data_IF_332086660273
#
_entry.id   IF_332086660273
#
_cell.length_a   1.000
_cell.length_b   1.000
_cell.length_c   1.000
_cell.angle_alpha   90.00
_cell.angle_beta   90.00
_cell.angle_gamma   90.00
#
_symmetry.space_group_name_H-M   'P 1'
#
loop_
_entity.id
_entity.type
_entity.pdbx_description
1 polymer ?
#
# COMPACT_ATOMS: atom_id res chain seq x y z
N UNK A 1 -13.98 -11.36 -22.59
CA UNK A 1 -12.79 -11.03 -22.11
C UNK A 1 -13.51 -9.46 -21.81
N UNK A 2 -12.88 -8.85 -20.95
CA UNK A 2 -13.33 -7.55 -20.57
C UNK A 2 -12.10 -5.97 -21.20
N UNK A 3 -11.07 -6.66 -21.20
CA UNK A 3 -10.14 -5.88 -21.38
C UNK A 3 -8.39 -6.34 -22.29
N UNK A 4 -7.29 -5.93 -22.51
CA UNK A 4 -6.76 -6.16 -22.99
C UNK A 4 -5.60 -5.92 -21.80
N UNK A 5 -4.70 -6.82 -21.14
CA UNK A 5 -3.68 -6.59 -20.54
C UNK A 5 -2.18 -6.65 -20.84
N UNK A 6 -1.18 -5.47 -20.40
CA UNK A 6 -0.08 -5.87 -20.79
C UNK A 6 0.56 -6.71 -19.87
N UNK A 7 1.91 -7.17 -19.69
CA UNK A 7 2.82 -7.79 -19.14
C UNK A 7 3.34 -7.90 -17.90
N UNK A 8 2.88 -6.27 -17.18
CA UNK A 8 3.66 -5.62 -16.37
C UNK A 8 3.89 -6.71 -15.13
N UNK A 9 5.47 -6.62 -14.86
CA UNK A 9 5.47 -7.47 -13.53
C UNK A 9 6.21 -6.36 -12.27
N UNK A 10 5.14 -6.13 -11.16
CA UNK A 10 5.65 -4.90 -10.00
C UNK A 10 7.12 -5.72 -9.66
N UNK A 11 8.16 -5.13 -9.92
CA UNK A 11 9.23 -5.22 -9.04
C UNK A 11 9.87 -3.83 -8.30
N UNK A 12 9.11 -3.40 -7.37
CA UNK A 12 9.91 -2.16 -6.65
C UNK A 12 11.06 -2.11 -6.19
N UNK A 13 11.75 -1.37 -6.17
CA UNK A 13 12.75 -1.26 -5.22
C UNK A 13 12.32 0.06 -3.72
N UNK A 14 13.33 -0.27 -2.75
CA UNK A 14 13.62 0.77 -1.60
C UNK A 14 14.81 1.14 -1.34
N UNK A 15 14.78 2.60 -1.35
CA UNK A 15 15.93 3.11 -0.93
C UNK A 15 16.15 3.62 0.87
N UNK A 16 16.75 3.38 1.25
CA UNK A 16 16.98 3.81 2.57
C UNK A 16 18.49 4.23 2.86
N UNK A 17 18.37 5.89 2.74
CA UNK A 17 19.96 6.35 3.43
C UNK A 17 20.09 6.58 1.49
N UNK A 18 21.36 5.97 1.21
CA UNK A 18 22.26 6.29 -0.11
C UNK A 18 22.13 4.70 -0.53
N UNK A 19 21.63 3.98 -0.29
CA UNK A 19 21.59 2.25 -0.53
C UNK A 19 20.18 2.24 -0.93
N UNK A 20 20.45 1.17 -2.33
CA UNK A 20 18.85 0.96 -3.06
C UNK A 20 19.15 -0.90 -2.37
N UNK A 21 17.92 -1.07 -2.28
CA UNK A 21 17.47 -2.51 -1.47
C UNK A 21 16.18 -3.02 -2.97
N UNK A 22 15.78 -4.44 -3.08
CA UNK A 22 15.28 -4.61 -3.71
C UNK A 22 14.08 -5.21 -3.10
N UNK A 23 12.84 -4.81 -3.62
CA UNK A 23 11.77 -5.97 -2.85
C UNK A 23 10.96 -6.78 -3.74
N UNK A 24 10.22 -7.72 -3.39
CA UNK A 24 10.15 -8.27 -1.93
C UNK A 24 11.65 -8.40 -1.31
N UNK A 25 11.33 -8.52 0.03
CA UNK A 25 12.40 -8.75 0.89
C UNK A 25 12.53 -10.74 0.02
N UNK A 26 13.99 -10.86 -0.73
CA UNK A 26 14.41 -11.95 -1.19
C UNK A 26 15.55 -11.84 -1.14
N UNK A 27 16.19 -12.64 -1.79
CA UNK A 27 17.95 -12.98 -1.83
C UNK A 27 18.74 -11.83 -2.30
N UNK A 28 18.23 -10.87 -3.26
CA UNK A 28 18.66 -9.78 -3.82
C UNK A 28 18.76 -9.11 -2.31
N UNK A 29 18.12 -8.55 -1.58
CA UNK A 29 17.72 -7.99 -0.44
C UNK A 29 18.72 -8.56 0.54
N UNK A 30 19.02 -9.82 0.94
CA UNK A 30 19.48 -10.25 2.31
C UNK A 30 21.02 -10.27 1.64
N UNK A 31 21.35 -10.63 0.31
CA UNK A 31 22.47 -10.53 -0.21
C UNK A 31 23.48 -9.43 0.19
N UNK A 32 22.40 -8.23 -0.40
CA UNK A 32 22.82 -6.78 -0.34
C UNK A 32 23.06 -6.61 1.23
N UNK A 33 22.12 -6.96 2.29
CA UNK A 33 22.14 -6.25 3.25
C UNK A 33 23.06 -6.98 4.64
N UNK A 34 23.33 -8.01 4.16
CA UNK A 34 24.22 -9.04 4.84
C UNK A 34 25.62 -9.97 4.55
N UNK A 35 26.15 -9.18 3.22
CA UNK A 35 27.06 -10.06 2.37
C UNK A 35 26.97 -11.53 2.46
N UNK A 36 25.70 -12.12 2.27
CA UNK A 36 25.63 -13.59 2.11
C UNK A 36 24.88 -13.98 0.25
N UNK A 37 25.17 -15.28 0.45
CA UNK A 37 24.81 -15.68 -0.77
C UNK A 37 23.74 -16.59 -1.04
N UNK A 38 23.62 -17.66 -0.11
CA UNK A 38 22.64 -18.82 0.06
C UNK A 38 21.58 -18.43 0.80
N UNK A 39 19.83 -19.05 0.46
CA UNK A 39 18.79 -19.19 1.90
C UNK A 39 19.60 -19.83 2.66
N UNK A 40 20.53 -20.47 2.91
CA UNK A 40 20.66 -20.85 4.83
C UNK A 40 21.38 -19.68 5.33
N UNK A 41 22.52 -18.96 4.66
CA UNK A 41 22.72 -18.14 5.60
C UNK A 41 21.94 -16.82 5.84
N UNK A 42 20.80 -16.34 4.70
CA UNK A 42 19.63 -15.33 5.24
C UNK A 42 18.66 -16.16 5.98
N UNK A 43 18.69 -17.08 6.01
CA UNK A 43 17.55 -17.86 7.15
C UNK A 43 18.29 -17.67 8.05
N UNK A 44 19.51 -18.41 8.83
CA UNK A 44 20.64 -18.48 10.29
C UNK A 44 20.78 -16.71 10.48
N UNK A 45 20.50 -15.93 9.81
CA UNK A 45 20.40 -14.70 10.05
C UNK A 45 19.60 -13.79 10.62
N UNK A 46 18.31 -14.65 9.90
CA UNK A 46 16.93 -14.09 10.62
C UNK A 46 16.87 -14.61 11.68
N UNK A 47 16.92 -15.89 11.88
CA UNK A 47 16.84 -16.63 13.23
C UNK A 47 17.73 -16.10 14.38
N UNK A 48 18.55 -15.68 13.89
CA UNK A 48 19.78 -15.08 15.02
C UNK A 48 19.16 -13.93 15.48
N UNK A 49 18.47 -13.11 14.70
CA UNK A 49 18.31 -11.99 15.41
C UNK A 49 17.06 -12.26 16.34
N UNK A 50 16.31 -12.87 15.79
CA UNK A 50 14.70 -12.87 16.30
C UNK A 50 15.19 -13.84 17.92
N UNK A 51 16.18 -14.61 17.73
CA UNK A 51 16.90 -15.29 19.42
C UNK A 51 16.74 -14.01 20.32
N UNK A 52 17.71 -12.84 19.55
CA UNK A 52 18.70 -12.10 20.17
C UNK A 52 17.87 -11.30 20.65
N UNK A 53 16.13 -10.92 19.79
CA UNK A 53 14.95 -10.08 20.40
C UNK A 53 14.80 -10.39 21.54
N UNK A 54 14.69 -11.50 22.05
CA UNK A 54 13.35 -12.33 22.99
C UNK A 54 12.10 -12.60 22.54
N UNK A 55 11.53 -11.95 21.61
CA UNK A 55 10.32 -12.26 21.12
C UNK A 55 9.37 -13.49 20.98
N UNK A 56 8.96 -13.97 21.75
CA UNK A 56 7.99 -14.98 21.77
C UNK A 56 6.87 -14.94 21.52
N UNK A 57 5.83 -13.97 21.98
CA UNK A 57 4.64 -13.46 21.44
C UNK A 57 4.27 -11.81 21.01
N UNK A 58 4.64 -11.95 19.82
CA UNK A 58 4.86 -10.41 19.37
C UNK A 58 3.39 -9.28 19.69
N UNK A 59 3.54 -8.21 20.76
CA UNK A 59 2.20 -7.56 20.76
C UNK A 59 2.08 -6.14 19.58
N UNK A 60 3.15 -5.87 18.93
CA UNK A 60 2.89 -4.64 18.48
C UNK A 60 3.65 -5.13 16.90
N UNK A 61 3.74 -3.95 15.75
CA UNK A 61 4.01 -3.79 14.74
C UNK A 61 5.73 -4.34 14.53
N UNK A 62 6.33 -3.37 15.48
CA UNK A 62 7.76 -3.90 15.52
C UNK A 62 8.03 -4.94 16.26
N UNK A 63 7.88 -5.52 16.69
CA UNK A 63 7.91 -7.46 17.52
C UNK A 63 7.12 -8.07 16.60
N UNK A 64 6.84 -7.82 15.57
CA UNK A 64 6.03 -8.21 14.50
C UNK A 64 6.92 -8.34 12.97
N UNK A 65 7.53 -7.26 13.38
CA UNK A 65 8.18 -7.20 11.85
C UNK A 65 9.62 -7.94 12.40
N UNK A 66 10.20 -7.42 13.39
CA UNK A 66 11.62 -8.11 13.66
C UNK A 66 11.43 -9.77 13.80
N UNK A 67 10.07 -10.37 14.48
CA UNK A 67 9.67 -12.02 14.73
C UNK A 67 9.83 -12.32 13.26
N UNK A 68 9.29 -11.80 12.09
CA UNK A 68 9.42 -12.35 10.90
C UNK A 68 10.54 -12.09 9.85
N UNK A 69 11.36 -10.97 9.80
CA UNK A 69 12.66 -10.79 8.74
C UNK A 69 13.57 -10.44 9.82
N UNK A 70 14.01 -10.25 11.14
CA UNK A 70 14.92 -9.62 11.94
C UNK A 70 15.49 -8.16 12.23
N UNK A 71 15.65 -7.69 12.81
CA UNK A 71 16.22 -6.83 13.33
C UNK A 71 16.26 -5.52 12.37
N UNK A 72 17.46 -5.96 11.26
CA UNK A 72 18.45 -5.15 10.65
C UNK A 72 17.69 -4.95 9.42
N UNK A 73 16.67 -6.01 8.62
CA UNK A 73 15.45 -5.59 7.99
C UNK A 73 14.45 -4.14 8.51
N UNK A 74 14.20 -4.51 9.60
CA UNK A 74 12.84 -3.65 10.12
C UNK A 74 13.64 -2.44 10.47
N UNK A 75 14.93 -2.44 10.97
CA UNK A 75 15.31 -0.91 11.10
C UNK A 75 15.51 -0.13 9.98
N UNK A 76 15.81 -0.45 8.92
CA UNK A 76 16.14 0.10 7.22
C UNK A 76 15.08 0.37 6.42
N UNK A 77 14.27 -1.03 6.81
CA UNK A 77 13.11 -1.24 5.45
C UNK A 77 11.63 -0.76 5.69
N UNK A 78 11.36 -1.55 7.41
CA UNK A 78 10.06 -1.27 7.42
C UNK A 78 9.58 -0.12 8.87
N UNK A 79 10.69 0.11 9.74
CA UNK A 79 10.48 0.84 10.24
C UNK A 79 10.09 2.50 9.83
N UNK A 80 10.97 3.36 8.94
CA UNK A 80 10.99 4.56 8.72
C UNK A 80 9.65 4.79 7.67
N UNK A 81 9.25 4.08 6.60
CA UNK A 81 8.35 3.52 5.69
C UNK A 81 7.40 3.88 6.65
N UNK A 82 6.91 2.76 7.36
CA UNK A 82 5.44 2.69 8.04
C UNK A 82 5.18 3.67 9.25
N UNK A 83 6.37 4.40 9.96
CA UNK A 83 5.81 5.70 10.71
C UNK A 83 5.47 6.94 9.72
N UNK A 84 6.26 6.85 8.53
CA UNK A 84 5.86 7.92 7.75
C UNK A 84 3.80 7.38 7.27
N UNK A 85 3.77 6.73 6.94
CA UNK A 85 2.55 6.18 6.00
C UNK A 85 1.69 6.61 7.57
N UNK A 86 1.63 5.47 8.74
CA UNK A 86 1.09 5.38 9.85
C UNK A 86 0.45 6.56 10.76
N UNK A 87 1.72 7.75 10.42
CA UNK A 87 2.16 9.06 11.35
C UNK A 87 2.34 8.90 13.39
N UNK A 88 2.43 7.36 12.86
CA UNK A 88 2.80 6.64 14.61
C UNK A 88 3.92 5.80 14.46
N UNK A 89 3.85 5.92 16.04
CA UNK A 89 5.35 4.50 15.57
C UNK A 89 4.83 2.92 15.85
N UNK A 90 5.60 2.38 15.50
CA UNK A 90 5.56 1.19 15.32
C UNK A 90 5.21 0.21 16.07
N UNK A 91 5.94 0.67 17.49
CA UNK A 91 5.32 -0.23 18.83
C UNK A 91 3.35 0.20 19.42
N UNK A 92 2.94 0.98 18.88
CA UNK A 92 1.68 2.14 18.89
C UNK A 92 0.98 0.98 17.51
N UNK A 93 1.02 0.63 16.68
CA UNK A 93 0.47 0.08 15.53
C UNK A 93 0.50 -1.53 15.69
N UNK A 94 -0.84 -2.23 15.63
CA UNK A 94 -0.73 -3.47 15.48
C UNK A 94 -0.37 -4.25 15.17
N UNK A 95 -0.12 -5.81 15.58
CA UNK A 95 0.75 -6.57 14.67
C UNK A 95 0.15 -7.34 13.67
N UNK A 96 -0.87 -7.19 13.01
CA UNK A 96 -1.54 -7.53 12.21
C UNK A 96 -1.43 -6.69 10.97
N UNK A 97 -0.68 -5.57 10.89
CA UNK A 97 -0.77 -4.84 9.97
C UNK A 97 0.36 -5.67 8.97
N UNK A 98 1.20 -6.06 9.70
CA UNK A 98 2.64 -6.75 8.91
C UNK A 98 2.68 -8.06 8.96
N UNK A 99 0.97 -8.28 9.24
CA UNK A 99 1.31 -10.28 9.53
C UNK A 99 1.86 -11.31 8.15
N UNK A 100 1.28 -10.26 7.10
CA UNK A 100 1.91 -10.85 5.69
C UNK A 100 3.01 -9.99 5.23
N UNK A 101 4.15 -10.16 5.33
CA UNK A 101 5.11 -9.84 4.72
C UNK A 101 5.62 -10.73 3.50
N UNK A 102 5.78 -10.23 2.30
CA UNK A 102 6.20 -10.90 1.34
C UNK A 102 7.79 -11.46 1.60
N UNK A 103 8.02 -12.37 2.67
CA UNK A 103 9.48 -12.87 2.26
C UNK A 103 9.65 -13.98 1.54
N UNK A 104 10.79 -14.26 0.94
CA UNK A 104 11.25 -15.22 -0.17
C UNK A 104 12.85 -14.96 -0.12
N UNK A 105 13.20 -16.55 -0.05
CA UNK A 105 14.71 -17.35 -0.40
C UNK A 105 14.99 -17.68 -1.72
N UNK A 106 14.44 -16.76 -2.61
CA UNK A 106 14.91 -16.67 -4.03
C UNK A 106 15.65 -15.24 -4.37
N UNK A 107 15.73 -15.67 -5.72
CA UNK A 107 16.18 -14.12 -6.63
C UNK A 107 15.47 -13.82 -7.27
N UNK A 108 13.97 -13.76 -6.95
CA UNK A 108 13.04 -13.60 -7.59
C UNK A 108 12.36 -12.02 -7.03
N UNK A 109 12.32 -11.20 -8.01
CA UNK A 109 12.34 -9.80 -7.67
C UNK A 109 10.93 -9.30 -7.68
N UNK A 110 9.72 -10.52 -8.24
CA UNK A 110 8.25 -10.54 -8.67
C UNK A 110 7.71 -9.78 -7.43
N UNK A 111 7.24 -9.06 -6.75
CA UNK A 111 6.78 -8.57 -5.75
C UNK A 111 5.37 -9.42 -5.81
N UNK A 112 4.61 -9.83 -6.43
CA UNK A 112 3.23 -10.58 -6.42
C UNK A 112 3.77 -12.20 -6.74
N UNK A 113 3.07 -13.08 -5.83
CA UNK A 113 3.20 -14.75 -6.73
C UNK A 113 1.83 -14.84 -7.47
N UNK A 114 0.72 -14.05 -7.93
CA UNK A 114 0.07 -14.26 -8.79
C UNK A 114 0.54 -15.22 -10.16
N UNK A 115 -0.08 -15.74 -10.77
CA UNK A 115 0.57 -16.56 -12.35
C UNK A 115 0.37 -15.36 -13.06
N UNK A 116 -0.68 -14.14 -12.77
CA UNK A 116 -1.39 -13.37 -13.80
C UNK A 116 -1.21 -12.33 -13.48
N UNK A 117 -0.26 -11.57 -13.98
CA UNK A 117 0.13 -10.11 -13.90
C UNK A 117 -0.26 -9.42 -14.86
N UNK A 118 -0.81 -8.09 -14.86
CA UNK A 118 -0.38 -7.35 -15.82
C UNK A 118 -1.59 -5.87 -15.44
N UNK A 119 -1.27 -4.73 -16.75
CA UNK A 119 -1.85 -3.65 -16.11
C UNK A 119 -2.72 -3.59 -17.56
N UNK A 120 -4.21 -3.22 -17.17
CA UNK A 120 -4.87 -2.86 -18.21
C UNK A 120 -4.56 -2.08 -19.61
N UNK A 121 -4.86 -2.02 -20.59
CA UNK A 121 -4.07 -1.26 -21.92
C UNK A 121 -5.29 -0.25 -21.69
N UNK A 122 -4.79 1.03 -21.80
CA UNK A 122 -5.35 2.39 -21.68
C UNK A 122 -6.17 2.62 -20.57
N UNK A 123 -5.81 1.93 -18.91
CA UNK A 123 -6.10 2.14 -17.72
C UNK A 123 -7.63 1.16 -17.61
N UNK A 124 -8.22 1.40 -15.93
CA UNK A 124 -9.06 0.82 -15.41
C UNK A 124 -10.18 1.39 -15.85
N UNK A 125 -10.44 2.49 -16.44
CA UNK A 125 -11.93 2.73 -16.93
C UNK A 125 -12.79 1.95 -17.65
N UNK A 126 -12.17 1.70 -18.35
CA UNK A 126 -12.61 0.67 -19.85
C UNK A 126 -13.20 -0.10 -18.97
N UNK A 127 -12.29 -1.15 -18.39
CA UNK A 127 -12.45 -2.72 -17.62
C UNK A 127 -14.11 -2.38 -17.03
N UNK A 128 -14.28 -1.34 -15.86
CA UNK A 128 -15.45 -0.76 -15.37
C UNK A 128 -16.57 -0.17 -16.29
N UNK A 129 -16.58 0.43 -17.33
CA UNK A 129 -17.58 0.97 -18.33
C UNK A 129 -17.79 -0.69 -18.74
N UNK A 130 -17.39 -2.00 -19.24
CA UNK A 130 -17.86 -3.15 -19.74
C UNK A 130 -18.42 -3.40 -19.02
N UNK A 131 -17.72 -4.04 -17.34
CA UNK A 131 -18.63 -4.05 -16.40
C UNK A 131 -19.91 -3.84 -16.36
N UNK A 132 -20.15 -2.63 -16.58
CA UNK A 132 -21.61 -1.68 -15.96
C UNK A 132 -22.49 -1.36 -17.13
N UNK A 133 -21.74 -2.43 -18.49
CA UNK A 133 -22.62 -1.85 -19.70
C UNK A 133 -24.12 -2.21 -19.77
N UNK A 134 -24.28 -3.47 -18.88
CA UNK A 134 -26.20 -3.43 -18.64
C UNK A 134 -26.96 -2.88 -17.61
N UNK A 135 -25.91 -1.74 -16.97
CA UNK A 135 -26.16 -1.56 -15.22
C UNK A 135 -26.66 0.34 -16.06
N UNK A 136 -27.75 0.66 -15.41
CA UNK A 136 -27.79 2.10 -15.28
C UNK A 136 -26.51 2.86 -14.31
N UNK A 137 -25.76 4.39 -14.71
CA UNK A 137 -24.56 4.41 -13.67
C UNK A 137 -25.63 6.15 -14.48
N UNK A 138 -25.40 6.29 -13.21
CA UNK A 138 -25.13 8.12 -12.39
C UNK A 138 -24.32 8.68 -11.65
N UNK A 139 -23.67 9.38 -12.60
CA UNK A 139 -22.12 10.03 -12.28
C UNK A 139 -22.55 11.31 -11.80
N UNK A 140 -21.60 11.51 -10.28
CA UNK A 140 -22.10 12.98 -9.78
C UNK A 140 -23.29 13.10 -8.60
N UNK A 141 -23.67 12.01 -8.07
CA UNK A 141 -25.29 11.71 -7.71
C UNK A 141 -24.84 11.19 -6.51
N UNK A 142 -24.85 12.10 -5.06
CA UNK A 142 -24.89 11.92 -3.72
C UNK A 142 -25.73 10.96 -3.68
N UNK A 143 -25.72 9.30 -2.69
CA UNK A 143 -26.64 8.91 -1.88
C UNK A 143 -27.89 9.22 -1.53
N UNK A 144 -27.13 10.40 -0.57
CA UNK A 144 -28.67 11.03 0.10
C UNK A 144 -29.56 11.73 -0.50
N UNK A 145 -28.98 12.70 -1.67
CA UNK A 145 -30.08 13.11 -2.71
C UNK A 145 -30.95 12.22 -3.57
N UNK A 146 -30.06 11.09 -3.69
CA UNK A 146 -30.75 10.21 -4.98
C UNK A 146 -31.72 10.07 -3.76
N UNK A 147 -31.72 8.90 -2.79
CA UNK A 147 -32.71 8.93 -2.06
C UNK A 147 -33.56 9.41 -1.31
N UNK A 148 -33.91 10.77 -1.59
CA UNK A 148 -34.30 11.64 -1.08
C UNK A 148 -35.39 11.69 -2.15
N UNK A 149 -35.05 11.75 -3.28
CA UNK A 149 -36.32 11.81 -4.71
C UNK A 149 -36.69 10.44 -5.28
N UNK A 150 -36.03 9.08 -5.07
CA UNK A 150 -36.32 8.00 -5.07
C UNK A 150 -36.45 6.52 -4.52
N UNK A 151 -36.36 7.39 -3.10
CA UNK A 151 -36.43 5.93 -2.44
C UNK A 151 -37.59 4.59 -2.56
N UNK A 152 -38.69 4.86 -2.83
CA UNK A 152 -39.82 3.99 -3.45
C UNK A 152 -39.19 3.47 -4.83
N UNK A 153 -38.24 3.58 -5.44
CA UNK A 153 -37.57 2.87 -6.97
C UNK A 153 -36.85 1.82 -6.19
N UNK A 154 -36.04 2.00 -4.92
CA UNK A 154 -35.36 1.19 -4.84
C UNK A 154 -35.39 -0.38 -3.36
N UNK A 155 -35.59 -1.28 -4.36
CA UNK A 155 -35.80 -2.49 -3.34
C UNK A 155 -34.66 -2.80 -2.54
N UNK A 156 -33.24 -2.43 -2.70
CA UNK A 156 -32.01 -2.83 -1.90
C UNK A 156 -30.97 -2.08 -2.45
N UNK A 157 -30.39 -1.29 -1.38
CA UNK A 157 -29.56 -0.45 -1.37
C UNK A 157 -27.52 -1.24 -0.81
N UNK A 158 -26.64 -1.03 -1.56
CA UNK A 158 -25.72 -1.57 -1.47
C UNK A 158 -24.85 -0.31 -1.40
N UNK A 159 -24.61 0.19 -0.30
CA UNK A 159 -23.64 1.21 0.25
C UNK A 159 -21.85 0.69 0.65
N UNK A 160 -21.05 1.36 -0.21
CA UNK A 160 -19.96 1.09 -0.14
C UNK A 160 -19.26 2.29 0.23
N UNK A 161 -19.66 3.28 0.80
CA UNK A 161 -18.77 4.64 1.22
C UNK A 161 -18.68 4.11 2.74
N UNK A 162 -18.14 5.71 3.45
CA UNK A 162 -17.59 5.34 4.86
C UNK A 162 -19.23 5.17 6.09
N UNK A 163 -19.18 3.83 6.59
CA UNK A 163 -20.24 3.21 7.70
C UNK A 163 -20.75 4.29 8.62
N UNK A 164 -19.64 5.08 9.44
CA UNK A 164 -19.59 6.56 10.36
C UNK A 164 -20.41 7.63 9.40
N UNK A 165 -20.27 7.98 7.87
CA UNK A 165 -20.72 9.09 6.90
C UNK A 165 -22.20 8.64 7.18
N UNK A 166 -22.53 7.06 6.70
CA UNK A 166 -23.93 6.82 6.29
C UNK A 166 -24.75 6.97 7.52
N UNK A 167 -24.17 7.09 8.80
CA UNK A 167 -25.04 6.88 9.89
C UNK A 167 -25.01 8.51 10.44
N UNK A 168 -24.45 9.81 10.12
CA UNK A 168 -24.33 10.65 10.15
C UNK A 168 -23.50 10.89 11.65
N UNK A 169 -22.40 10.60 11.20
CA UNK A 169 -21.45 10.31 12.30
C UNK A 169 -21.83 10.34 13.95
N UNK A 170 -22.92 9.55 13.79
CA UNK A 170 -23.58 10.05 15.13
C UNK A 170 -23.26 9.05 16.45
N UNK A 171 -22.50 7.97 16.46
CA UNK A 171 -21.50 7.64 17.29
C UNK A 171 -19.99 7.93 17.13
N UNK A 172 -20.04 8.91 16.37
CA UNK A 172 -18.35 9.68 16.46
C UNK A 172 -17.64 9.37 15.16
N UNK A 173 -16.74 9.64 14.76
CA UNK A 173 -16.23 9.40 13.21
C UNK A 173 -14.85 8.36 13.13
N UNK A 174 -14.54 7.53 12.46
CA UNK A 174 -13.68 6.70 12.46
C UNK A 174 -12.45 7.30 11.82
N UNK A 175 -11.27 6.74 12.42
CA UNK A 175 -9.87 7.55 11.68
C UNK A 175 -9.32 6.45 10.39
N UNK A 176 -8.81 7.72 9.72
CA UNK A 176 -8.53 6.56 8.37
C UNK A 176 -7.41 8.03 8.16
N UNK A 177 -6.37 7.08 7.21
CA UNK A 177 -4.95 7.49 6.96
C UNK A 177 -5.51 8.09 5.31
N UNK A 178 -4.75 9.32 4.96
CA UNK A 178 -4.99 9.81 3.78
C UNK A 178 -3.42 10.03 2.80
N UNK A 179 -3.87 9.72 1.45
CA UNK A 179 -2.47 10.15 0.55
C UNK A 179 -3.07 12.09 0.21
N UNK A 180 -1.47 12.61 -0.10
CA UNK A 180 -1.14 13.64 -0.98
C UNK A 180 -0.09 13.18 -2.37
N UNK A 181 -0.42 13.64 -3.08
CA UNK A 181 0.36 13.52 -4.24
C UNK A 181 0.86 14.47 -4.89
N UNK A 182 2.48 15.16 -5.43
CA UNK A 182 3.15 16.02 -5.68
C UNK A 182 3.79 15.34 -7.39
N UNK A 183 2.41 15.96 -8.50
CA UNK A 183 2.97 14.94 -10.00
C UNK A 183 3.95 16.19 -10.13
N UNK A 184 4.95 15.98 -11.73
CA UNK A 184 5.96 16.71 -12.11
C UNK A 184 6.35 16.35 -13.39
N UNK A 185 6.10 16.92 -14.46
CA UNK A 185 6.82 16.98 -15.61
C UNK A 185 8.51 17.12 -15.60
N UNK A 186 9.24 15.84 -16.49
CA UNK A 186 10.34 15.82 -16.23
C UNK A 186 11.14 15.88 -17.99
N UNK A 187 12.03 16.52 -18.17
CA UNK A 187 12.52 17.07 -19.46
C UNK A 187 13.29 15.70 -19.28
N UNK A 188 13.42 14.55 -19.47
CA UNK A 188 13.79 13.13 -19.21
C UNK A 188 13.30 12.09 -19.65
N UNK A 189 13.46 11.40 -20.63
CA UNK A 189 13.16 9.95 -20.17
C UNK A 189 12.67 8.95 -19.70
N UNK A 190 13.54 8.64 -18.85
CA UNK A 190 13.82 8.30 -17.36
C UNK A 190 14.13 8.61 -16.69
N UNK A 191 13.52 8.99 -15.19
CA UNK A 191 14.18 9.40 -14.09
C UNK A 191 14.33 8.53 -13.15
N UNK A 192 13.62 7.02 -12.70
CA UNK A 192 14.41 6.19 -11.88
C UNK A 192 14.55 4.92 -12.35
N UNK A 193 14.09 4.64 -13.45
CA UNK A 193 14.69 3.30 -13.99
C UNK A 193 13.40 1.83 -13.58
N UNK A 194 12.28 2.44 -12.63
CA UNK A 194 11.02 1.56 -12.64
C UNK A 194 10.19 2.18 -12.24
N UNK A 195 8.55 1.55 -12.08
CA UNK A 195 7.69 2.09 -12.01
C UNK A 195 7.45 2.72 -10.67
N UNK A 196 8.02 2.03 -9.72
CA UNK A 196 7.95 2.41 -8.06
C UNK A 196 9.04 2.48 -7.15
N UNK A 197 10.01 3.43 -6.58
CA UNK A 197 10.74 3.43 -5.46
C UNK A 197 9.99 4.12 -4.51
N UNK A 198 10.55 2.68 -3.16
CA UNK A 198 9.83 3.64 -2.17
C UNK A 198 11.31 3.66 -0.82
N UNK A 199 11.01 5.08 -0.24
CA UNK A 199 11.30 5.49 0.10
C UNK A 199 11.83 5.09 1.88
N UNK A 200 12.16 4.30 2.21
CA UNK A 200 12.08 4.21 4.00
C UNK A 200 13.05 4.45 4.79
N UNK A 201 13.48 5.50 4.92
CA UNK A 201 14.10 6.95 5.62
C UNK A 201 12.75 7.84 6.26
N UNK A 202 13.36 7.82 7.48
CA UNK A 202 12.01 8.41 7.96
C UNK A 202 12.50 9.92 7.73
N UNK A 203 13.54 10.74 7.18
CA UNK A 203 14.00 11.81 7.00
C UNK A 203 13.41 12.04 5.71
N UNK A 204 13.17 11.01 5.14
CA UNK A 204 12.44 11.62 3.67
C UNK A 204 10.82 11.84 3.79
N UNK A 205 10.49 12.75 3.11
CA UNK A 205 9.02 13.38 3.82
C UNK A 205 8.24 12.79 3.34
N UNK A 206 8.46 11.93 1.72
CA UNK A 206 7.75 10.84 0.85
C UNK A 206 7.45 9.23 1.15
N UNK A 207 6.76 8.23 1.15
CA UNK A 207 6.98 6.98 1.30
C UNK A 207 7.53 6.63 -0.28
N UNK A 208 7.10 7.23 -1.18
CA UNK A 208 7.75 6.72 -2.74
C UNK A 208 7.50 7.39 -3.69
N UNK A 209 8.14 7.64 -4.70
CA UNK A 209 8.09 7.96 -6.33
C UNK A 209 7.83 6.90 -7.12
N UNK A 210 6.28 7.55 -7.82
CA UNK A 210 5.89 6.70 -8.80
C UNK A 210 6.63 7.29 -10.16
N UNK A 211 7.07 6.64 -11.05
CA UNK A 211 7.08 6.98 -12.41
C UNK A 211 6.45 6.20 -13.35
N UNK A 212 5.29 7.02 -14.19
CA UNK A 212 4.22 6.12 -14.23
C UNK A 212 4.35 5.87 -15.64
N UNK A 213 5.41 5.98 -16.76
CA UNK A 213 5.82 5.55 -17.79
C UNK A 213 5.83 3.45 -17.98
N UNK A 214 6.15 3.70 -17.16
CA UNK A 214 6.80 2.18 -16.45
C UNK A 214 6.14 1.20 -16.17
N UNK A 215 5.09 1.46 -16.12
CA UNK A 215 3.25 0.57 -15.80
C UNK A 215 3.18 0.27 -17.22
N UNK A 216 3.03 0.98 -18.29
CA UNK A 216 2.16 0.82 -19.91
C UNK A 216 3.35 0.48 -20.72
N UNK A 217 4.52 0.68 -20.04
CA UNK A 217 6.07 0.53 -21.35
C UNK A 217 5.81 1.89 -22.18
N UNK A 218 5.45 2.67 -21.68
CA UNK A 218 5.60 3.46 -22.62
C UNK A 218 6.52 4.39 -23.41
N UNK A 219 7.15 4.24 -24.51
CA UNK A 219 8.14 5.55 -25.25
C UNK A 219 8.36 6.97 -25.54
N UNK A 220 8.59 7.58 -23.92
CA UNK A 220 8.47 9.40 -24.27
C UNK A 220 9.51 10.18 -23.72
N UNK A 221 9.80 11.01 -24.50
CA UNK A 221 11.12 11.58 -24.34
C UNK A 221 10.97 12.66 -23.09
N UNK A 222 9.69 12.49 -22.17
CA UNK A 222 8.94 13.05 -21.35
C UNK A 222 8.79 12.24 -20.03
N UNK A 223 8.61 12.78 -19.14
CA UNK A 223 8.46 11.62 -18.01
C UNK A 223 7.26 12.44 -16.69
N UNK A 224 6.43 11.53 -16.14
CA UNK A 224 5.44 12.50 -15.17
C UNK A 224 5.97 11.71 -13.89
N UNK A 225 6.42 11.82 -13.09
CA UNK A 225 6.23 11.19 -11.35
C UNK A 225 5.36 11.85 -10.44
N UNK A 226 5.32 11.24 -9.73
CA UNK A 226 4.08 11.50 -8.19
C UNK A 226 4.81 11.35 -6.94
N UNK A 227 5.21 12.08 -6.50
CA UNK A 227 5.51 11.62 -4.69
C UNK A 227 4.34 11.27 -3.93
N UNK A 228 4.19 10.79 -3.20
CA UNK A 228 3.27 10.54 -2.40
C UNK A 228 3.54 10.54 -1.26
N UNK A 229 2.78 11.26 -0.09
CA UNK A 229 3.36 11.98 1.25
C UNK A 229 1.89 11.83 1.33
N UNK A 230 1.79 10.60 3.30
CA UNK A 230 0.98 10.30 3.89
C UNK A 230 0.35 11.30 4.80
N UNK A 231 -0.49 11.56 5.12
CA UNK A 231 -1.08 12.73 6.12
C UNK A 231 -2.26 12.10 5.97
N UNK A 232 -2.64 12.51 7.94
CA UNK A 232 -4.18 12.18 8.74
C UNK A 232 -5.11 13.06 7.37
N UNK A 233 -6.16 12.15 7.69
CA UNK A 233 -7.35 12.59 6.95
C UNK A 233 -8.40 13.51 7.42
N UNK A 234 -8.74 13.86 6.83
CA UNK A 234 -9.54 15.10 7.24
C UNK A 234 -10.83 15.40 6.16
N UNK A 235 -12.09 15.82 6.47
CA UNK A 235 -13.25 15.78 5.77
C UNK A 235 -12.90 16.68 4.43
N UNK A 236 -13.32 16.47 3.61
CA UNK A 236 -13.44 16.54 2.46
C UNK A 236 -11.64 16.50 1.35
N UNK A 237 -11.33 15.21 1.87
CA UNK A 237 -10.16 14.43 1.39
C UNK A 237 -10.44 12.79 1.30
N UNK A 238 -9.59 12.33 0.38
CA UNK A 238 -9.88 10.66 -0.04
C UNK A 238 -9.54 9.98 1.38
N UNK A 239 -10.23 9.29 2.02
CA UNK A 239 -9.99 8.35 2.78
C UNK A 239 -9.04 7.34 2.04
N UNK A 240 -8.12 6.87 2.37
CA UNK A 240 -7.13 5.78 1.53
C UNK A 240 -7.33 4.25 2.26
N UNK A 241 -6.64 4.70 3.98
CA UNK A 241 -6.64 3.74 4.69
C UNK A 241 -7.26 4.14 6.61
N UNK A 242 -8.11 2.98 6.63
CA UNK A 242 -8.76 2.93 7.78
C UNK A 242 -7.88 2.38 8.73
N UNK A 243 -8.06 3.13 10.16
CA UNK A 243 -6.90 2.96 10.98
C UNK A 243 -7.57 1.78 11.87
N UNK A 244 -7.31 0.62 11.78
CA UNK A 244 -7.82 -0.85 12.22
C UNK A 244 -7.01 -1.19 13.76
N UNK A 245 -7.11 0.10 14.52
CA UNK A 245 -6.98 -0.26 16.07
C UNK A 245 -8.09 -0.45 16.96
N UNK A 246 -8.12 -0.94 18.50
CA UNK A 246 -8.83 -1.83 19.74
C UNK A 246 -9.92 -0.24 19.26
N UNK A 247 -9.71 0.70 19.56
CA UNK A 247 -10.78 1.93 19.55
C UNK A 247 -11.71 2.36 18.07
N UNK A 248 -10.81 2.21 17.26
CA UNK A 248 -11.45 2.19 15.86
C UNK A 248 -12.36 0.77 15.26
N UNK A 249 -12.21 -0.12 15.52
CA UNK A 249 -12.80 -1.27 15.61
C UNK A 249 -13.99 -1.58 16.42
N UNK A 250 -13.74 -1.12 17.53
CA UNK A 250 -14.72 -1.32 18.79
C UNK A 250 -15.96 -0.16 17.90
N UNK A 251 -15.77 0.78 17.76
CA UNK A 251 -16.76 2.00 16.97
C UNK A 251 -17.63 1.56 15.58
N UNK A 252 -16.42 0.57 14.75
CA UNK A 252 -16.90 0.26 14.06
C UNK A 252 -17.94 -0.69 14.26
N UNK A 253 -17.72 -1.49 15.49
CA UNK A 253 -18.44 -2.78 15.74
C UNK A 253 -20.17 -1.93 16.61
N UNK A 254 -19.97 -0.62 17.09
CA UNK A 254 -21.27 -0.19 17.07
C UNK A 254 -22.10 0.44 16.01
N UNK A 255 -21.17 0.71 15.00
CA UNK A 255 -21.95 1.21 13.51
C UNK A 255 -22.57 -0.35 13.10
N UNK A 256 -22.33 -1.16 13.30
CA UNK A 256 -22.69 -2.81 12.69
C UNK A 256 -24.02 -3.27 13.51
N UNK A 257 -24.14 -2.79 14.15
CA UNK A 257 -25.62 -2.92 15.39
C UNK A 257 -26.82 -2.18 14.54
#
# INVERSE_FOLDING_TARGET
NFAEFNNYINSPVAVYKDELYNLPFNMNTFSKLWNIKTPKQAKKKIEEQRKESGITEPKNLEEQAISLVGRDVYEKLIKGYTKKQWGRDCRELPAFIIKRLPLRFTYDNNYFNDPYQGIPVGGYTAIIEKLLEKTEVKLNTAYREFMGLHSDEVDKVIYTGMIDEFFDFKLGMLEYRSLRFENEILDTDNFQGCAVVNYTDENVPYTRIIEHKHFEYANTLRTVISREYPCEWKEGIEPYYPVNDDKNNALYHEYEK
#
